data_IF_313631545333
#
_entry.id   IF_313631545333
#
_cell.length_a   1.000
_cell.length_b   1.000
_cell.length_c   1.000
_cell.angle_alpha   90.00
_cell.angle_beta   90.00
_cell.angle_gamma   90.00
#
_symmetry.space_group_name_H-M   'P 1'
#
loop_
_entity.id
_entity.type
_entity.pdbx_description
1 polymer ?
#
# COMPACT_ATOMS: atom_id res chain seq x y z
N UNK A 1 100.80 18.98 31.05
CA UNK A 1 100.27 18.00 30.23
C UNK A 1 99.86 16.67 31.44
N UNK A 2 99.02 17.48 32.41
CA UNK A 2 97.88 16.71 33.08
C UNK A 2 96.95 16.35 32.91
N UNK A 3 96.66 17.23 32.35
CA UNK A 3 94.70 17.74 32.13
C UNK A 3 94.70 16.42 30.79
N UNK A 4 95.11 14.99 30.49
CA UNK A 4 94.91 14.42 29.80
C UNK A 4 94.52 12.93 30.39
N UNK A 5 94.86 12.95 31.67
CA UNK A 5 94.98 12.03 32.38
C UNK A 5 93.47 11.52 32.88
N UNK A 6 93.16 12.53 33.31
CA UNK A 6 91.76 12.75 34.04
C UNK A 6 90.35 11.88 32.87
N UNK A 7 90.40 12.05 31.56
CA UNK A 7 89.47 12.14 30.46
C UNK A 7 89.46 10.99 29.88
N UNK A 8 90.56 10.08 30.14
CA UNK A 8 90.51 8.61 29.84
C UNK A 8 89.35 7.55 30.57
N UNK A 9 89.50 7.72 31.78
CA UNK A 9 88.89 6.71 32.43
C UNK A 9 87.15 6.77 32.77
N UNK A 10 86.47 8.03 32.07
CA UNK A 10 84.96 8.35 31.97
C UNK A 10 84.23 7.95 31.06
N UNK A 11 85.10 6.60 30.27
CA UNK A 11 84.25 6.30 28.94
C UNK A 11 84.44 4.56 28.92
N UNK A 12 83.85 3.84 30.11
CA UNK A 12 83.32 2.85 30.15
C UNK A 12 81.85 2.56 30.69
N UNK A 13 80.92 2.93 30.49
CA UNK A 13 79.58 2.41 31.08
C UNK A 13 79.54 1.24 30.79
N UNK A 14 79.65 0.29 31.43
CA UNK A 14 79.30 -1.07 31.77
C UNK A 14 77.92 -1.71 31.97
N UNK A 15 76.50 -1.55 30.95
CA UNK A 15 75.09 -1.77 30.96
C UNK A 15 74.85 -2.71 32.56
N UNK A 16 74.22 -2.20 33.59
CA UNK A 16 73.67 -2.97 35.04
C UNK A 16 72.52 -3.59 34.21
N UNK A 17 72.01 -5.01 33.40
CA UNK A 17 70.72 -5.14 33.40
C UNK A 17 70.47 -5.65 34.97
N UNK A 18 69.53 -5.24 35.39
CA UNK A 18 68.50 -5.99 36.50
C UNK A 18 68.90 -7.62 36.16
N UNK A 19 69.34 -7.69 37.07
CA UNK A 19 69.03 -9.53 37.17
C UNK A 19 67.95 -10.16 38.24
N UNK A 20 66.96 -10.39 37.18
CA UNK A 20 65.97 -11.67 38.11
C UNK A 20 66.70 -12.45 39.50
N UNK A 21 66.51 -12.21 40.50
CA UNK A 21 66.94 -13.06 41.70
C UNK A 21 67.05 -14.20 41.38
N UNK A 22 68.53 -14.89 41.58
CA UNK A 22 68.67 -16.44 41.10
C UNK A 22 67.81 -17.22 42.52
N UNK A 23 68.10 -18.72 42.48
CA UNK A 23 67.06 -19.28 43.21
C UNK A 23 68.19 -18.90 44.85
N UNK A 24 69.34 -18.75 44.77
CA UNK A 24 69.97 -18.08 45.95
C UNK A 24 69.59 -16.76 46.33
N UNK A 25 69.57 -16.11 45.75
CA UNK A 25 68.82 -14.62 46.09
C UNK A 25 67.44 -14.16 46.78
N UNK A 26 66.58 -15.48 46.60
CA UNK A 26 65.34 -15.53 47.40
C UNK A 26 65.71 -15.71 48.89
N UNK A 27 64.84 -14.63 49.36
CA UNK A 27 64.35 -14.72 50.98
C UNK A 27 63.35 -16.02 51.54
N UNK A 28 64.31 -17.25 51.85
CA UNK A 28 63.50 -18.09 52.35
C UNK A 28 62.73 -18.05 53.94
N UNK A 29 61.42 -18.57 53.87
CA UNK A 29 61.42 -18.32 55.07
C UNK A 29 61.34 -20.07 55.62
N UNK A 30 61.31 -20.10 57.00
CA UNK A 30 61.79 -21.27 57.49
C UNK A 30 60.57 -22.38 57.41
N UNK A 31 60.80 -23.29 57.00
CA UNK A 31 59.98 -24.49 56.58
C UNK A 31 60.00 -25.62 58.04
N UNK A 32 58.66 -26.00 58.12
CA UNK A 32 58.78 -27.16 58.99
C UNK A 32 57.08 -27.87 58.84
N UNK A 33 57.05 -29.08 59.35
CA UNK A 33 55.44 -29.92 59.69
C UNK A 33 54.42 -28.84 60.37
N UNK A 34 53.60 -29.45 60.41
CA UNK A 34 52.50 -28.92 60.83
C UNK A 34 52.78 -29.18 62.40
N UNK A 35 52.75 -30.54 61.89
CA UNK A 35 53.32 -31.38 63.96
C UNK A 35 54.72 -30.46 64.47
N UNK A 36 55.61 -29.97 63.53
CA UNK A 36 56.84 -29.07 64.44
C UNK A 36 56.42 -27.56 64.40
N UNK A 37 55.30 -26.69 63.10
CA UNK A 37 54.76 -25.57 63.81
C UNK A 37 53.62 -25.21 65.42
N UNK A 38 53.38 -27.09 65.28
CA UNK A 38 51.82 -26.84 66.44
C UNK A 38 53.40 -26.92 67.94
N UNK A 39 53.95 -27.50 68.04
CA UNK A 39 54.93 -27.57 68.70
C UNK A 39 56.12 -26.32 68.83
N UNK A 40 55.73 -24.97 68.13
CA UNK A 40 56.66 -24.03 68.80
C UNK A 40 56.74 -22.97 69.93
N UNK A 41 57.38 -22.95 70.79
CA UNK A 41 57.26 -22.62 72.27
C UNK A 41 57.62 -20.87 71.89
N UNK A 42 57.15 -20.38 72.60
CA UNK A 42 56.71 -18.78 72.57
C UNK A 42 56.92 -17.86 70.90
N UNK A 43 56.07 -18.09 69.98
CA UNK A 43 55.70 -17.66 69.13
C UNK A 43 55.29 -16.20 69.22
N UNK A 44 55.86 -15.19 68.03
CA UNK A 44 55.61 -13.93 68.66
C UNK A 44 54.12 -13.69 67.50
N UNK A 45 53.16 -12.69 67.54
CA UNK A 45 52.04 -12.75 66.90
C UNK A 45 53.06 -11.97 65.36
N UNK A 46 52.33 -12.33 64.14
CA UNK A 46 52.85 -12.01 62.66
C UNK A 46 53.79 -12.72 62.69
N UNK A 47 54.30 -14.04 63.36
CA UNK A 47 55.31 -14.81 62.76
C UNK A 47 54.56 -15.33 61.52
N UNK A 48 55.88 -15.57 60.65
CA UNK A 48 55.29 -16.40 59.15
C UNK A 48 56.65 -17.66 59.22
N UNK A 49 55.90 -18.65 58.78
CA UNK A 49 56.37 -20.13 58.77
C UNK A 49 55.38 -20.54 57.75
N UNK A 50 56.47 -21.55 56.62
CA UNK A 50 55.99 -22.62 55.57
C UNK A 50 55.60 -23.70 55.94
N UNK A 51 54.59 -24.18 55.90
CA UNK A 51 54.32 -26.08 56.35
C UNK A 51 54.62 -26.75 55.32
N UNK A 52 55.22 -27.60 55.35
CA UNK A 52 56.18 -28.13 54.37
C UNK A 52 54.96 -29.07 53.85
N UNK A 53 53.99 -29.68 54.75
CA UNK A 53 52.79 -31.22 55.20
C UNK A 53 51.81 -30.58 53.94
N UNK A 54 51.20 -29.43 53.72
CA UNK A 54 50.37 -28.92 52.80
C UNK A 54 50.36 -27.53 51.94
N UNK A 55 52.36 -27.34 51.72
CA UNK A 55 52.58 -26.00 50.86
C UNK A 55 51.91 -25.00 51.25
N UNK A 56 51.66 -24.26 51.79
CA UNK A 56 50.70 -23.06 52.53
C UNK A 56 51.88 -22.26 53.68
N UNK A 57 51.76 -20.93 53.28
CA UNK A 57 52.27 -20.15 54.61
C UNK A 57 51.52 -19.92 55.75
N UNK A 58 51.91 -20.13 56.90
CA UNK A 58 51.27 -19.98 58.20
C UNK A 58 51.53 -18.38 58.32
N UNK A 59 50.92 -17.88 59.27
CA UNK A 59 50.56 -16.54 60.64
C UNK A 59 50.20 -16.94 61.84
N UNK A 60 51.25 -16.46 62.77
CA UNK A 60 50.82 -16.63 64.15
C UNK A 60 50.04 -15.30 64.39
N UNK A 61 48.39 -15.77 65.22
CA UNK A 61 47.72 -14.56 65.17
C UNK A 61 47.59 -14.27 66.59
N UNK A 62 48.76 -14.68 67.50
CA UNK A 62 48.93 -13.96 68.66
C UNK A 62 47.90 -15.72 69.42
N UNK A 63 47.59 -15.89 69.50
CA UNK A 63 46.70 -17.20 69.73
C UNK A 63 47.00 -18.84 68.86
N UNK A 64 46.92 -19.05 68.18
CA UNK A 64 47.19 -20.14 66.74
C UNK A 64 47.96 -19.70 65.79
N UNK A 65 48.37 -20.94 64.99
CA UNK A 65 48.78 -20.60 63.90
C UNK A 65 48.04 -20.86 62.75
N UNK A 66 47.60 -19.21 61.95
CA UNK A 66 46.37 -19.42 61.07
C UNK A 66 46.79 -19.85 59.36
N UNK A 67 46.10 -21.01 58.59
CA UNK A 67 46.29 -20.91 57.09
C UNK A 67 46.11 -20.01 56.36
N UNK A 68 47.21 -19.40 55.79
CA UNK A 68 46.79 -17.98 54.74
C UNK A 68 46.22 -18.71 53.26
N UNK A 69 45.44 -18.75 53.48
CA UNK A 69 44.53 -19.01 51.96
C UNK A 69 43.76 -18.10 51.36
N UNK A 70 43.65 -17.93 49.90
CA UNK A 70 43.21 -17.43 49.11
C UNK A 70 41.76 -17.88 49.47
N UNK A 71 40.39 -16.47 49.91
CA UNK A 71 39.61 -16.88 50.18
C UNK A 71 38.28 -16.52 49.19
N UNK A 72 39.07 -16.12 48.18
CA UNK A 72 37.88 -15.78 46.95
C UNK A 72 37.18 -14.63 47.45
N UNK A 73 37.35 -13.99 48.52
CA UNK A 73 36.77 -12.29 48.99
C UNK A 73 37.59 -11.23 48.42
N UNK A 74 38.71 -11.51 47.44
CA UNK A 74 39.06 -10.23 47.38
C UNK A 74 38.04 -9.55 45.84
N UNK A 75 37.72 -10.37 45.26
CA UNK A 75 36.61 -9.38 44.32
C UNK A 75 35.19 -9.74 45.28
N UNK A 76 34.60 -8.01 45.66
CA UNK A 76 33.54 -7.56 45.86
C UNK A 76 32.39 -7.18 44.20
N UNK A 77 32.10 -8.16 43.80
CA UNK A 77 30.92 -7.37 42.52
C UNK A 77 29.89 -7.09 43.10
N UNK A 78 29.49 -6.00 42.91
CA UNK A 78 28.27 -5.18 43.45
C UNK A 78 27.15 -5.16 42.38
N UNK A 79 25.74 -5.70 42.14
CA UNK A 79 25.08 -5.91 42.04
C UNK A 79 24.13 -4.54 41.82
N UNK A 80 23.94 -3.94 40.71
CA UNK A 80 23.67 -2.52 40.64
C UNK A 80 22.69 -2.79 39.20
N UNK A 81 21.46 -2.05 39.24
CA UNK A 81 20.47 -1.96 37.99
C UNK A 81 19.98 -3.21 37.93
N UNK A 82 20.48 -3.38 36.27
CA UNK A 82 19.84 -4.49 35.50
C UNK A 82 20.94 -6.24 35.89
N UNK A 83 21.51 -5.52 36.49
CA UNK A 83 22.03 -7.19 36.58
C UNK A 83 22.09 -7.62 37.95
N UNK A 84 21.45 -8.88 37.74
CA UNK A 84 21.59 -9.72 38.84
C UNK A 84 22.60 -10.59 38.94
N UNK A 85 23.59 -10.61 40.45
CA UNK A 85 24.84 -11.71 40.82
C UNK A 85 24.14 -12.67 41.52
N UNK A 86 24.42 -13.77 41.61
CA UNK A 86 23.93 -14.72 42.80
C UNK A 86 25.26 -15.61 42.67
N UNK A 87 25.82 -15.84 43.81
CA UNK A 87 26.53 -16.87 43.99
C UNK A 87 27.90 -16.99 45.32
N UNK A 88 28.61 -17.32 45.66
CA UNK A 88 29.18 -17.37 46.88
C UNK A 88 31.09 -16.82 46.68
N UNK A 89 31.21 -17.47 45.59
CA UNK A 89 32.95 -16.83 45.68
C UNK A 89 33.46 -18.30 45.44
N UNK A 90 32.85 -19.05 46.00
CA UNK A 90 33.83 -20.27 46.67
C UNK A 90 33.80 -21.54 45.64
N UNK A 91 33.05 -21.26 44.25
CA UNK A 91 32.98 -22.27 43.56
C UNK A 91 34.24 -22.50 42.13
N UNK A 92 33.92 -23.39 40.79
CA UNK A 92 35.03 -23.12 39.92
C UNK A 92 34.16 -22.06 39.02
N UNK A 93 33.28 -21.66 39.14
CA UNK A 93 32.05 -20.61 38.48
C UNK A 93 31.59 -19.83 39.48
N UNK A 94 31.98 -18.94 39.94
CA UNK A 94 32.23 -18.38 41.53
C UNK A 94 30.48 -17.27 41.61
N UNK A 95 30.24 -17.21 40.63
CA UNK A 95 29.34 -16.14 40.52
C UNK A 95 28.31 -16.40 38.90
N UNK A 96 26.75 -16.39 39.29
CA UNK A 96 26.10 -16.08 37.89
C UNK A 96 25.53 -15.12 37.84
N UNK A 97 26.12 -14.30 36.84
CA UNK A 97 25.76 -12.92 36.07
C UNK A 97 24.71 -12.83 35.10
N UNK A 98 23.08 -12.15 35.43
CA UNK A 98 22.09 -12.39 34.50
C UNK A 98 21.91 -10.81 34.73
N UNK A 99 21.38 -10.51 33.43
CA UNK A 99 20.40 -9.05 33.07
C UNK A 99 18.95 -9.16 32.95
N UNK A 100 17.85 -8.64 33.51
CA UNK A 100 16.83 -8.10 32.79
C UNK A 100 17.23 -7.92 31.03
N UNK A 101 16.35 -8.73 30.38
CA UNK A 101 16.58 -8.43 28.33
C UNK A 101 15.57 -7.55 28.76
N UNK A 102 16.29 -6.03 27.70
CA UNK A 102 15.35 -4.54 27.92
C UNK A 102 14.41 -5.60 26.41
N UNK A 103 12.74 -4.92 26.47
CA UNK A 103 11.98 -5.23 25.07
C UNK A 103 11.92 -3.63 24.60
N UNK A 104 11.61 -4.18 23.38
CA UNK A 104 10.89 -3.13 22.50
C UNK A 104 9.60 -3.77 21.67
N UNK A 105 8.58 -3.11 21.80
CA UNK A 105 7.00 -3.59 22.07
C UNK A 105 6.58 -2.19 20.36
N UNK A 106 6.00 -2.68 19.36
CA UNK A 106 5.59 -1.96 18.64
C UNK A 106 3.88 -2.24 18.97
N UNK A 107 3.05 -1.03 19.70
CA UNK A 107 1.71 -0.98 19.71
C UNK A 107 1.23 -0.86 19.04
N UNK A 108 -0.28 -1.11 18.77
CA UNK A 108 -1.34 -1.26 17.53
C UNK A 108 -1.77 -0.11 17.52
N UNK A 109 -1.24 0.99 18.76
CA UNK A 109 -1.82 2.80 17.94
C UNK A 109 -0.62 3.20 16.82
N UNK A 110 0.43 2.52 16.68
CA UNK A 110 1.62 2.80 15.98
C UNK A 110 3.12 3.21 16.84
N UNK A 111 2.57 3.63 18.34
CA UNK A 111 3.45 3.99 19.24
C UNK A 111 4.73 2.90 19.33
N UNK A 112 6.32 3.02 20.18
CA UNK A 112 6.97 2.42 20.53
C UNK A 112 7.11 2.42 22.03
N UNK A 113 7.28 1.35 22.31
CA UNK A 113 7.68 1.24 24.15
C UNK A 113 8.72 0.38 24.59
N UNK A 114 9.89 1.33 24.96
CA UNK A 114 11.10 0.66 25.30
C UNK A 114 11.02 0.56 26.89
N UNK A 115 11.36 -0.62 27.47
CA UNK A 115 11.37 -0.95 28.79
C UNK A 115 12.70 -1.74 28.97
N UNK A 116 13.05 -1.21 30.19
CA UNK A 116 14.26 -1.95 30.80
C UNK A 116 14.02 -3.06 31.94
N UNK A 117 12.54 -2.91 32.21
CA UNK A 117 11.77 -3.72 33.22
C UNK A 117 12.51 -3.07 34.57
N UNK A 118 13.33 -2.15 35.13
CA UNK A 118 13.65 -2.25 36.63
C UNK A 118 12.75 -0.27 36.55
N UNK A 119 13.46 0.77 35.41
CA UNK A 119 12.41 2.14 35.46
C UNK A 119 11.12 2.15 34.70
N UNK A 120 10.24 3.36 34.90
CA UNK A 120 9.41 3.61 34.13
C UNK A 120 9.95 3.48 32.43
N UNK A 121 8.42 2.79 32.15
CA UNK A 121 8.54 2.51 30.35
C UNK A 121 9.12 4.26 29.92
N UNK A 122 9.47 3.81 28.62
CA UNK A 122 9.98 5.21 27.84
C UNK A 122 8.56 4.65 26.73
N UNK A 123 7.94 5.64 26.41
CA UNK A 123 6.51 5.16 25.18
C UNK A 123 7.33 6.45 24.47
N UNK A 124 7.57 6.47 23.19
CA UNK A 124 8.10 7.04 22.00
C UNK A 124 6.67 7.04 21.59
N UNK A 125 6.31 7.96 22.12
CA UNK A 125 4.67 8.75 21.55
C UNK A 125 5.06 9.19 20.03
N UNK A 126 4.24 9.11 19.17
CA UNK A 126 4.26 10.02 17.84
C UNK A 126 4.03 11.56 18.03
N UNK A 127 5.12 11.99 18.82
CA UNK A 127 5.42 13.33 19.27
C UNK A 127 6.36 14.68 18.41
N UNK A 128 6.31 13.49 17.11
CA UNK A 128 6.48 13.70 15.58
C UNK A 128 5.23 14.36 14.87
N UNK A 129 4.56 15.39 14.84
CA UNK A 129 3.38 15.38 13.63
C UNK A 129 3.65 14.52 12.99
N UNK A 130 2.92 13.02 12.62
CA UNK A 130 2.93 12.11 11.75
C UNK A 130 2.49 13.07 10.65
N UNK A 131 3.11 12.44 9.51
CA UNK A 131 3.33 13.53 8.55
C UNK A 131 1.88 13.83 7.94
N UNK A 132 1.67 14.92 7.63
CA UNK A 132 0.40 15.74 7.04
C UNK A 132 -0.35 13.99 6.29
N UNK A 133 -1.44 13.77 6.33
CA UNK A 133 -2.11 12.93 5.74
C UNK A 133 -1.66 13.43 3.87
N UNK A 134 -2.17 11.94 3.18
CA UNK A 134 -1.68 12.28 1.78
C UNK A 134 -3.26 11.50 1.46
N UNK A 135 -4.23 12.79 0.55
CA UNK A 135 -5.45 11.91 -0.02
C UNK A 135 -5.16 12.07 -1.39
N UNK A 136 -5.02 10.82 -2.02
CA UNK A 136 -4.34 10.12 -3.17
C UNK A 136 -5.67 9.99 -4.40
N UNK A 137 -6.59 9.76 -3.60
CA UNK A 137 -7.96 8.59 -4.52
C UNK A 137 -9.00 8.45 -3.56
N UNK A 138 -10.41 8.57 -4.66
CA UNK A 138 -11.89 8.38 -3.50
C UNK A 138 -12.36 7.15 -4.69
N UNK A 139 -13.28 6.38 -3.97
CA UNK A 139 -14.26 5.49 -4.74
C UNK A 139 -15.13 6.70 -5.54
N UNK A 140 -15.63 7.35 -4.42
CA UNK A 140 -16.44 8.37 -5.10
C UNK A 140 -15.95 9.85 -6.12
N UNK A 141 -14.61 10.03 -6.76
CA UNK A 141 -13.89 10.94 -6.61
C UNK A 141 -14.59 11.31 -8.43
N UNK A 142 -13.93 11.82 -9.02
CA UNK A 142 -14.04 12.51 -10.76
C UNK A 142 -13.55 11.04 -10.94
N UNK A 143 -14.34 10.89 -12.42
CA UNK A 143 -13.86 10.05 -13.52
C UNK A 143 -14.42 8.54 -13.19
N UNK A 144 -15.55 8.74 -12.20
CA UNK A 144 -16.09 6.97 -12.02
C UNK A 144 -17.30 7.34 -12.33
N UNK A 145 -18.04 6.03 -12.20
CA UNK A 145 -19.42 6.12 -12.50
C UNK A 145 -20.24 5.33 -11.62
N UNK A 146 -19.31 5.07 -10.37
CA UNK A 146 -20.21 4.35 -8.82
C UNK A 146 -20.38 5.43 -8.15
N UNK A 147 -21.41 7.10 -8.84
CA UNK A 147 -21.51 7.92 -8.06
C UNK A 147 -22.31 7.93 -7.16
N UNK A 148 -22.53 8.89 -5.72
CA UNK A 148 -23.34 8.81 -5.20
C UNK A 148 -24.85 9.98 -5.95
N UNK A 149 -25.79 9.40 -5.66
CA UNK A 149 -27.17 10.35 -5.59
C UNK A 149 -27.43 11.50 -4.67
N UNK A 150 -28.40 12.10 -4.77
CA UNK A 150 -28.71 13.10 -3.89
C UNK A 150 -29.24 12.67 -2.47
N UNK A 151 -29.12 12.95 -1.16
CA UNK A 151 -29.68 12.33 -0.15
C UNK A 151 -29.67 11.04 0.28
N UNK A 152 -28.28 10.59 -0.62
CA UNK A 152 -28.01 9.04 -0.38
C UNK A 152 -27.30 8.58 0.36
N UNK A 153 -26.94 8.01 1.69
CA UNK A 153 -26.21 7.60 2.78
C UNK A 153 -25.37 6.24 2.08
N UNK A 154 -24.30 6.49 1.69
CA UNK A 154 -22.89 5.56 1.35
C UNK A 154 -21.39 5.19 2.16
N UNK A 155 -20.78 4.30 2.28
CA UNK A 155 -19.54 4.14 2.55
C UNK A 155 -19.08 4.69 1.16
N UNK A 156 -17.49 5.71 1.42
CA UNK A 156 -16.77 6.33 0.43
C UNK A 156 -15.40 5.79 1.59
N UNK A 157 -14.72 4.91 -0.01
CA UNK A 157 -13.39 4.42 -0.01
C UNK A 157 -12.20 5.56 0.00
N UNK A 158 -11.40 6.13 0.78
CA UNK A 158 -10.49 7.11 0.57
C UNK A 158 -9.19 6.91 0.75
N UNK A 159 -8.58 6.84 -0.27
CA UNK A 159 -7.21 6.18 -0.19
C UNK A 159 -5.98 7.27 0.01
N UNK A 160 -4.94 6.92 0.08
CA UNK A 160 -3.68 8.13 0.64
C UNK A 160 -2.47 7.45 1.68
N UNK A 161 -2.47 8.10 2.39
CA UNK A 161 -0.73 7.81 3.21
C UNK A 161 -0.99 8.59 4.67
N UNK A 162 -0.21 8.19 5.55
CA UNK A 162 -0.31 8.48 6.70
C UNK A 162 -1.72 9.09 7.49
N UNK A 163 -2.25 8.34 7.43
CA UNK A 163 -3.56 8.26 8.11
C UNK A 163 -3.35 7.33 9.52
N UNK A 164 -4.05 7.97 10.51
CA UNK A 164 -3.58 7.45 12.06
C UNK A 164 -5.40 7.64 12.91
N UNK A 165 -5.17 7.26 14.19
CA UNK A 165 -5.90 6.99 15.07
C UNK A 165 -6.28 8.38 14.83
N UNK A 166 -6.13 9.68 14.60
CA UNK A 166 -6.64 10.77 14.76
C UNK A 166 -7.58 11.59 13.92
N UNK A 167 -7.04 10.63 12.67
CA UNK A 167 -7.50 11.14 11.20
C UNK A 167 -9.21 11.63 11.06
N UNK A 168 -9.71 12.54 10.81
CA UNK A 168 -11.21 12.84 10.49
C UNK A 168 -11.25 13.46 9.02
N UNK A 169 -12.37 12.67 8.54
CA UNK A 169 -12.86 13.33 7.39
C UNK A 169 -14.10 14.35 7.24
N UNK A 170 -13.37 15.28 6.25
CA UNK A 170 -14.64 16.41 6.11
C UNK A 170 -15.04 16.87 4.63
N UNK A 171 -16.14 16.58 4.02
CA UNK A 171 -16.53 17.01 2.51
C UNK A 171 -18.26 18.37 2.48
N UNK A 172 -17.17 19.05 2.27
CA UNK A 172 -18.36 20.27 2.56
C UNK A 172 -19.22 20.40 1.86
N UNK A 173 -20.22 20.39 2.30
CA UNK A 173 -21.76 20.22 1.89
C UNK A 173 -22.23 18.91 2.18
N UNK A 174 -21.85 17.84 2.23
CA UNK A 174 -21.80 16.51 2.74
C UNK A 174 -22.07 16.38 4.22
N UNK A 175 -22.62 15.07 4.78
CA UNK A 175 -22.58 14.70 6.09
C UNK A 175 -21.88 13.81 6.29
N UNK A 176 -20.98 13.29 6.76
CA UNK A 176 -19.88 12.58 7.65
C UNK A 176 -20.23 11.65 8.57
N UNK A 177 -20.90 10.71 8.61
CA UNK A 177 -21.75 10.09 9.90
C UNK A 177 -20.32 9.08 10.67
N UNK A 178 -19.75 8.82 9.92
CA UNK A 178 -18.76 8.12 10.73
C UNK A 178 -17.35 7.88 10.17
N UNK A 179 -16.01 7.98 10.10
CA UNK A 179 -15.00 7.31 10.02
C UNK A 179 -14.10 6.04 10.46
N UNK A 180 -13.94 5.50 9.80
CA UNK A 180 -13.17 3.96 10.14
C UNK A 180 -11.68 4.10 9.54
N UNK A 181 -10.57 4.32 10.14
CA UNK A 181 -9.38 3.96 9.57
C UNK A 181 -8.92 2.78 9.50
N UNK A 182 -9.02 2.27 8.68
CA UNK A 182 -8.58 0.39 8.11
C UNK A 182 -7.09 0.61 8.29
N UNK A 183 -6.31 1.09 7.96
CA UNK A 183 -4.83 1.34 7.79
C UNK A 183 -4.49 2.82 7.33
N UNK A 184 -3.13 2.83 7.99
CA UNK A 184 -1.98 3.86 7.64
C UNK A 184 -2.66 4.85 5.83
N UNK A 185 -2.79 3.66 5.41
CA UNK A 185 -3.69 4.11 3.82
C UNK A 185 -4.90 3.87 3.58
N UNK A 186 -5.61 3.65 4.05
CA UNK A 186 -7.35 3.62 4.09
C UNK A 186 -8.19 3.77 5.15
N UNK A 187 -9.00 5.22 4.06
CA UNK A 187 -10.29 5.27 5.17
C UNK A 187 -11.67 5.13 5.13
N UNK A 188 -12.71 4.08 5.61
CA UNK A 188 -13.76 4.19 5.02
C UNK A 188 -14.86 4.96 5.91
N UNK A 189 -15.27 6.49 5.53
CA UNK A 189 -16.10 7.24 5.86
C UNK A 189 -17.64 6.55 5.00
N UNK A 190 -18.53 6.85 6.06
CA UNK A 190 -19.96 6.86 5.78
C UNK A 190 -20.50 8.21 5.58
N UNK A 191 -21.01 8.56 4.35
CA UNK A 191 -21.38 9.74 3.74
C UNK A 191 -22.84 9.47 3.67
N UNK A 192 -23.52 10.49 4.10
CA UNK A 192 -24.95 11.28 3.48
C UNK A 192 -25.03 12.43 2.23
N UNK A 193 -25.30 11.71 1.88
CA UNK A 193 -25.03 13.07 0.43
C UNK A 193 -25.92 14.59 0.63
N UNK A 194 -25.56 15.27 0.52
CA UNK A 194 -26.50 16.84 0.24
C UNK A 194 -27.79 16.48 -1.06
N UNK A 195 -27.98 17.61 -1.35
CA UNK A 195 -28.92 17.63 -2.16
C UNK A 195 -28.39 18.65 -3.17
N UNK A 196 -27.38 19.18 -3.96
CA UNK A 196 -26.71 19.87 -5.03
C UNK A 196 -25.75 18.81 -5.74
N UNK A 197 -25.92 18.56 -6.66
CA UNK A 197 -24.96 17.98 -7.90
C UNK A 197 -23.96 19.18 -7.67
N UNK A 198 -22.82 18.27 -7.69
CA UNK A 198 -21.09 18.98 -7.54
C UNK A 198 -20.35 18.31 -7.70
N UNK A 199 -19.06 18.64 -7.77
CA UNK A 199 -17.57 18.46 -7.00
C UNK A 199 -17.13 18.53 -5.76
N UNK A 200 -16.61 18.12 -5.17
CA UNK A 200 -16.53 18.64 -3.83
C UNK A 200 -15.41 17.84 -3.56
N UNK A 201 -14.84 18.48 -1.91
CA UNK A 201 -13.34 18.34 -2.39
C UNK A 201 -13.39 17.43 -0.90
N UNK A 202 -12.41 16.41 -1.00
CA UNK A 202 -12.63 15.18 0.61
C UNK A 202 -10.82 15.61 1.52
N UNK A 203 -11.47 16.74 2.26
CA UNK A 203 -10.28 16.60 3.41
C UNK A 203 -10.04 15.64 4.07
N UNK A 204 -8.76 15.14 4.91
CA UNK A 204 -8.20 14.60 6.05
C UNK A 204 -6.88 15.15 6.77
N UNK A 205 -7.53 15.45 7.79
CA UNK A 205 -7.25 15.86 8.84
C UNK A 205 -6.29 15.18 10.07
N UNK A 206 -4.96 14.92 10.63
CA UNK A 206 -4.84 14.64 11.50
C UNK A 206 -3.82 15.67 12.62
N UNK A 207 -3.50 15.08 13.86
CA UNK A 207 -3.04 16.20 14.09
C UNK A 207 -1.42 17.04 13.48
N UNK A 208 -0.81 16.46 12.26
CA UNK A 208 0.11 17.18 12.00
C UNK A 208 -0.68 18.19 10.67
N UNK A 209 -1.65 17.96 10.45
CA UNK A 209 -2.23 18.82 9.18
C UNK A 209 -3.45 18.16 8.54
N UNK A 210 -3.69 19.32 7.54
CA UNK A 210 -4.78 18.75 6.11
C UNK A 210 -3.95 18.55 5.07
N UNK A 211 -4.82 17.63 4.30
CA UNK A 211 -4.61 17.34 3.12
C UNK A 211 -5.84 17.13 2.65
N UNK A 212 -5.92 17.81 1.13
CA UNK A 212 -7.26 17.95 0.45
C UNK A 212 -6.80 17.47 -0.66
N UNK A 213 -8.37 16.38 -1.35
CA UNK A 213 -8.02 15.43 -2.67
C UNK A 213 -9.14 16.56 -3.42
N UNK A 214 -9.04 17.44 -4.50
CA UNK A 214 -9.93 18.13 -4.91
C UNK A 214 -10.87 17.40 -5.69
N UNK A 215 -12.33 17.47 -6.09
CA UNK A 215 -12.90 16.84 -6.82
C UNK A 215 -13.10 15.35 -6.05
N UNK A 216 -12.61 14.97 -4.85
CA UNK A 216 -12.70 13.95 -4.69
C UNK A 216 -13.21 13.20 -3.96
N UNK A 217 -14.86 14.03 -4.23
CA UNK A 217 -16.77 13.64 -3.67
C UNK A 217 -17.24 14.53 -5.17
N UNK A 218 -17.62 13.24 -5.72
CA UNK A 218 -18.63 13.48 -7.24
C UNK A 218 -20.29 13.43 -6.74
N UNK A 219 -20.81 14.16 -6.56
CA UNK A 219 -22.38 14.20 -6.73
C UNK A 219 -22.96 14.52 -8.05
N UNK A 220 -23.51 13.10 -8.46
CA UNK A 220 -24.57 13.28 -9.84
C UNK A 220 -25.66 12.20 -9.70
N UNK A 221 -26.61 13.17 -10.90
CA UNK A 221 -27.53 12.21 -11.10
C UNK A 221 -27.42 10.27 -11.09
N UNK A 222 -28.15 10.28 -9.85
CA UNK A 222 -27.89 8.03 -9.85
C UNK A 222 -29.13 8.26 -10.81
N UNK A 223 -29.05 8.09 -12.26
CA UNK A 223 -30.38 8.08 -12.89
C UNK A 223 -30.66 6.32 -13.42
N UNK A 224 -31.39 5.46 -12.88
CA UNK A 224 -32.13 4.82 -13.33
C UNK A 224 -31.97 4.18 -14.96
N UNK A 225 -31.22 3.33 -15.74
CA UNK A 225 -31.64 3.66 -16.80
C UNK A 225 -32.20 2.22 -16.92
N UNK A 226 -33.68 2.82 -18.02
CA UNK A 226 -34.21 1.82 -18.67
C UNK A 226 -33.99 1.53 -20.29
N UNK A 227 -34.28 0.16 -20.10
CA UNK A 227 -34.40 -0.52 -21.33
C UNK A 227 -35.16 -0.33 -22.00
N UNK A 228 -35.51 -0.17 -23.70
CA UNK A 228 -36.70 0.04 -23.90
C UNK A 228 -36.09 -1.15 -25.61
N UNK A 229 -36.90 -1.44 -26.29
CA UNK A 229 -36.94 -1.82 -27.70
C UNK A 229 -37.42 -0.84 -28.31
N UNK A 230 -36.84 -0.18 -29.75
CA UNK A 230 -37.07 0.49 -30.70
C UNK A 230 -38.95 -0.06 -30.85
N UNK A 231 -40.08 0.62 -30.86
CA UNK A 231 -41.37 1.01 -31.53
C UNK A 231 -41.48 1.06 -32.71
N UNK A 232 -42.27 0.29 -33.48
CA UNK A 232 -42.78 0.48 -35.07
C UNK A 232 -42.77 2.60 -34.73
N UNK A 233 -43.82 3.02 -34.04
CA UNK A 233 -43.71 4.22 -34.25
C UNK A 233 -42.23 4.99 -33.98
N UNK A 234 -41.87 4.82 -33.40
CA UNK A 234 -40.08 5.78 -32.80
C UNK A 234 -39.51 5.48 -33.93
N UNK A 235 -39.77 4.48 -34.80
CA UNK A 235 -38.50 4.24 -35.91
C UNK A 235 -38.73 4.85 -37.20
N UNK A 236 -37.68 5.68 -37.61
CA UNK A 236 -38.05 6.87 -38.53
C UNK A 236 -37.06 6.07 -40.16
N UNK A 237 -37.84 5.70 -41.44
CA UNK A 237 -37.16 4.66 -42.35
C UNK A 237 -36.91 5.79 -43.47
N UNK A 238 -35.67 5.91 -44.04
CA UNK A 238 -35.68 6.50 -45.39
C UNK A 238 -35.10 5.43 -45.94
N UNK A 239 -34.89 5.34 -47.32
CA UNK A 239 -35.02 4.87 -48.29
C UNK A 239 -35.70 3.38 -48.58
N UNK A 240 -34.83 2.65 -48.85
CA UNK A 240 -35.44 1.11 -48.90
C UNK A 240 -35.30 0.04 -48.11
N UNK A 241 -35.97 0.64 -46.75
CA UNK A 241 -35.80 -0.18 -45.64
C UNK A 241 -37.66 -0.58 -45.32
N UNK A 242 -37.46 -1.55 -44.01
CA UNK A 242 -38.69 -2.00 -44.01
C UNK A 242 -38.34 -2.22 -41.89
N UNK A 243 -39.50 -2.18 -41.42
CA UNK A 243 -38.82 -2.53 -39.76
C UNK A 243 -40.45 -2.99 -39.30
N UNK A 244 -40.36 -4.31 -38.66
CA UNK A 244 -41.64 -4.93 -38.10
C UNK A 244 -41.51 -4.52 -36.08
N UNK A 245 -41.11 -4.12 -36.05
CA UNK A 245 -40.87 -3.97 -34.64
C UNK A 245 -39.98 -4.68 -34.05
N UNK A 246 -39.11 -5.98 -34.75
CA UNK A 246 -37.63 -6.59 -34.19
C UNK A 246 -36.83 -5.92 -35.08
N UNK A 247 -37.16 -6.19 -36.35
CA UNK A 247 -35.98 -6.68 -37.74
C UNK A 247 -36.03 -5.13 -38.55
N UNK A 248 -34.73 -4.64 -38.73
CA UNK A 248 -34.51 -3.52 -39.31
C UNK A 248 -34.31 -4.53 -40.91
N UNK A 249 -34.57 -4.16 -41.75
CA UNK A 249 -34.13 -4.54 -43.08
C UNK A 249 -34.28 -3.45 -44.48
N UNK A 250 -32.96 -3.87 -45.21
CA UNK A 250 -33.00 -3.42 -46.77
C UNK A 250 -33.55 -3.96 -47.55
N UNK A 251 -34.03 -3.71 -48.09
CA UNK A 251 -35.12 -4.01 -49.19
C UNK A 251 -34.70 -4.64 -50.54
N UNK A 252 -34.05 -2.98 -51.28
CA UNK A 252 -33.72 -3.05 -52.62
C UNK A 252 -32.80 -2.10 -52.39
N UNK A 253 -31.68 -1.52 -53.44
CA UNK A 253 -30.96 -1.11 -54.26
C UNK A 253 -29.55 -0.89 -53.35
N UNK A 254 -29.05 -1.42 -53.42
CA UNK A 254 -27.13 -1.36 -52.95
C UNK A 254 -26.46 -0.18 -52.99
N UNK A 255 -26.13 0.54 -51.85
CA UNK A 255 -25.85 1.77 -52.02
C UNK A 255 -25.79 2.19 -50.41
N UNK A 256 -25.03 3.06 -49.72
CA UNK A 256 -25.36 3.98 -48.41
C UNK A 256 -26.08 5.01 -48.61
N UNK A 257 -27.65 4.71 -48.94
CA UNK A 257 -28.76 5.54 -49.06
C UNK A 257 -30.07 5.14 -48.49
N UNK A 258 -29.94 4.47 -47.28
CA UNK A 258 -31.13 3.98 -46.93
C UNK A 258 -30.76 3.98 -45.10
N UNK A 259 -31.57 3.93 -44.15
CA UNK A 259 -31.80 4.11 -42.55
C UNK A 259 -32.79 3.66 -42.04
N UNK A 260 -33.02 3.06 -40.84
CA UNK A 260 -33.81 3.21 -39.83
C UNK A 260 -32.96 3.93 -38.80
N UNK A 261 -33.72 5.10 -38.27
CA UNK A 261 -33.08 5.97 -36.94
C UNK A 261 -34.51 6.20 -36.31
N UNK A 262 -33.91 6.51 -34.51
CA UNK A 262 -34.81 6.31 -33.96
C UNK A 262 -34.45 8.32 -33.45
N UNK A 263 -35.62 9.39 -33.19
CA UNK A 263 -34.97 10.78 -32.51
C UNK A 263 -35.52 10.58 -31.13
N UNK A 264 -36.38 9.34 -30.46
CA UNK A 264 -37.27 9.33 -29.40
C UNK A 264 -36.69 9.23 -27.96
N UNK A 265 -35.75 8.51 -28.32
CA UNK A 265 -34.72 7.78 -27.20
C UNK A 265 -33.29 8.45 -27.45
N UNK A 266 -32.59 8.54 -26.24
CA UNK A 266 -31.59 9.58 -26.42
C UNK A 266 -30.34 9.32 -25.46
N UNK A 267 -29.14 8.50 -24.88
CA UNK A 267 -28.22 8.37 -24.29
C UNK A 267 -27.58 9.87 -24.31
N UNK A 268 -28.09 9.95 -23.08
CA UNK A 268 -27.31 11.25 -22.45
C UNK A 268 -25.85 10.84 -21.74
N UNK A 269 -24.94 11.66 -22.51
CA UNK A 269 -23.34 11.75 -21.88
C UNK A 269 -23.27 11.95 -20.66
N UNK A 270 -23.90 12.28 -19.64
CA UNK A 270 -23.87 12.38 -17.96
C UNK A 270 -24.38 11.07 -17.30
N UNK A 271 -25.82 10.50 -18.19
CA UNK A 271 -25.92 8.98 -17.17
C UNK A 271 -25.79 7.99 -18.13
N UNK A 272 -24.79 7.94 -18.75
CA UNK A 272 -24.64 6.72 -20.02
C UNK A 272 -25.63 6.36 -20.63
N UNK A 273 -25.69 4.87 -20.80
CA UNK A 273 -26.65 4.31 -21.23
C UNK A 273 -26.07 3.36 -22.21
N UNK A 274 -26.74 2.70 -23.00
CA UNK A 274 -26.19 1.57 -24.41
C UNK A 274 -27.04 1.56 -25.48
N UNK A 275 -26.59 1.09 -26.86
CA UNK A 275 -27.35 0.81 -27.91
C UNK A 275 -27.10 -0.83 -27.96
N UNK A 276 -28.20 -1.78 -27.96
CA UNK A 276 -27.84 -3.19 -28.32
C UNK A 276 -28.22 -3.23 -29.74
N UNK A 277 -28.17 -4.47 -30.87
CA UNK A 277 -28.33 -5.14 -30.94
C UNK A 277 -28.09 -6.46 -31.58
N UNK A 278 -28.39 -7.25 -32.39
CA UNK A 278 -28.08 -8.58 -33.01
C UNK A 278 -27.98 -8.42 -34.23
N UNK A 279 -26.60 -9.42 -35.22
CA UNK A 279 -26.27 -9.53 -36.57
C UNK A 279 -27.19 -10.64 -36.55
N UNK A 280 -28.21 -10.11 -37.62
CA UNK A 280 -28.94 -11.53 -38.44
C UNK A 280 -28.00 -11.98 -39.24
N UNK A 281 -27.07 -11.82 -39.76
CA UNK A 281 -26.19 -12.18 -40.76
C UNK A 281 -24.71 -11.70 -40.71
N UNK A 282 -23.68 -12.67 -41.11
CA UNK A 282 -21.93 -11.99 -41.24
C UNK A 282 -21.49 -11.69 -42.59
N UNK A 283 -22.10 -11.29 -43.85
CA UNK A 283 -21.60 -11.28 -44.90
C UNK A 283 -22.61 -10.05 -45.57
N UNK A 284 -23.00 -8.69 -44.77
CA UNK A 284 -23.47 -7.84 -45.97
C UNK A 284 -22.61 -6.49 -45.16
N UNK A 285 -22.49 -5.30 -45.99
CA UNK A 285 -22.57 -4.37 -45.11
C UNK A 285 -23.73 -3.17 -44.55
N UNK A 286 -23.19 -3.13 -43.47
CA UNK A 286 -24.04 -2.48 -43.11
C UNK A 286 -23.57 -1.49 -41.78
N UNK A 287 -23.79 -0.20 -41.33
CA UNK A 287 -23.53 0.51 -40.34
C UNK A 287 -24.49 0.78 -39.26
N UNK A 288 -24.25 0.33 -38.19
CA UNK A 288 -25.46 0.38 -36.73
C UNK A 288 -24.54 1.77 -36.08
N UNK A 289 -25.14 2.68 -35.53
CA UNK A 289 -24.62 3.45 -35.11
C UNK A 289 -25.28 4.34 -33.87
N UNK A 290 -24.55 5.40 -33.38
CA UNK A 290 -25.28 6.35 -32.28
C UNK A 290 -24.85 7.80 -33.26
N UNK A 291 -26.27 8.80 -33.31
CA UNK A 291 -25.63 10.17 -34.10
C UNK A 291 -26.25 11.25 -32.72
N UNK A 292 -26.31 12.13 -33.31
CA UNK A 292 -26.37 13.18 -32.35
C UNK A 292 -27.30 13.90 -33.41
N UNK A 293 -27.48 13.19 -34.79
CA UNK A 293 -28.10 14.53 -35.25
C UNK A 293 -28.87 13.57 -36.25
N UNK A 294 -29.42 11.97 -36.50
CA UNK A 294 -30.11 10.70 -37.12
C UNK A 294 -30.80 11.44 -38.27
N UNK A 295 -31.62 12.44 -38.07
CA UNK A 295 -32.54 12.50 -39.52
C UNK A 295 -31.45 13.37 -40.62
N UNK A 296 -30.54 14.05 -40.44
CA UNK A 296 -29.84 14.88 -41.66
C UNK A 296 -29.12 13.99 -42.45
N UNK A 297 -28.85 12.55 -42.59
CA UNK A 297 -27.95 11.83 -43.61
C UNK A 297 -28.09 10.40 -43.65
N UNK A 298 -29.13 9.54 -44.45
CA UNK A 298 -28.61 8.12 -44.71
C UNK A 298 -27.21 7.62 -45.11
N UNK A 299 -26.29 8.30 -45.15
CA UNK A 299 -25.45 8.19 -45.70
C UNK A 299 -24.13 7.72 -43.93
N UNK A 300 -23.49 7.08 -43.76
CA UNK A 300 -22.86 6.29 -42.55
C UNK A 300 -21.99 7.69 -42.19
N UNK A 301 -21.64 8.85 -42.59
CA UNK A 301 -21.10 9.74 -42.49
C UNK A 301 -21.60 10.62 -40.93
N UNK A 302 -22.84 10.45 -41.39
CA UNK A 302 -23.80 11.60 -40.13
C UNK A 302 -23.26 10.74 -38.54
N UNK A 303 -22.98 9.06 -38.22
CA UNK A 303 -22.66 8.35 -37.46
C UNK A 303 -21.30 8.86 -36.46
N UNK A 304 -22.06 9.19 -35.56
CA UNK A 304 -20.84 9.69 -34.83
C UNK A 304 -19.98 8.75 -34.20
N UNK A 305 -20.84 7.29 -33.76
CA UNK A 305 -19.97 6.33 -33.45
C UNK A 305 -20.47 5.03 -33.76
N UNK A 306 -19.66 4.01 -34.91
CA UNK A 306 -20.79 3.00 -35.39
C UNK A 306 -19.91 1.80 -35.10
N UNK A 307 -19.91 0.97 -35.59
CA UNK A 307 -19.84 -0.09 -35.83
C UNK A 307 -20.08 -0.74 -37.47
N UNK A 308 -19.40 -1.25 -38.31
CA UNK A 308 -19.51 -1.39 -39.50
C UNK A 308 -19.09 -2.87 -39.63
N UNK A 309 -20.16 -3.31 -39.68
CA UNK A 309 -20.38 -5.10 -40.24
C UNK A 309 -20.00 -5.15 -41.68
N UNK A 310 -19.15 -6.12 -41.59
CA UNK A 310 -18.17 -5.82 -43.04
C UNK A 310 -18.69 -7.46 -43.69
N UNK A 311 -17.89 -7.98 -45.08
CA UNK A 311 -18.82 -8.73 -45.60
C UNK A 311 -18.09 -9.94 -45.64
N UNK A 312 -16.63 -9.79 -45.13
CA UNK A 312 -15.70 -10.87 -44.40
C UNK A 312 -16.30 -11.17 -43.07
N UNK A 313 -17.05 -11.06 -42.60
CA UNK A 313 -17.15 -11.61 -41.15
C UNK A 313 -16.40 -10.83 -39.87
N UNK A 314 -16.17 -9.10 -40.16
CA UNK A 314 -15.11 -8.37 -39.61
C UNK A 314 -16.12 -7.27 -39.44
N UNK A 315 -15.86 -6.90 -37.54
CA UNK A 315 -16.40 -5.68 -37.52
C UNK A 315 -15.06 -4.55 -37.60
N UNK A 316 -15.39 -3.35 -38.70
CA UNK A 316 -14.77 -2.29 -38.38
C UNK A 316 -15.26 -0.65 -37.41
N UNK A 317 -14.66 -0.37 -36.87
CA UNK A 317 -15.03 0.84 -36.06
C UNK A 317 -14.96 2.36 -36.58
N UNK A 318 -16.02 2.68 -37.18
CA UNK A 318 -16.24 4.22 -38.01
C UNK A 318 -16.37 5.13 -36.52
N UNK A 319 -16.34 6.30 -36.78
CA UNK A 319 -16.53 7.07 -35.99
C UNK A 319 -16.60 8.70 -36.55
N UNK A 320 -17.51 9.40 -37.06
CA UNK A 320 -17.71 10.38 -38.25
C UNK A 320 -17.70 10.02 -39.47
N UNK A 321 -17.93 8.86 -40.24
CA UNK A 321 -17.10 8.08 -40.99
C UNK A 321 -15.59 7.86 -41.06
N UNK A 322 -14.89 8.32 -40.43
CA UNK A 322 -13.95 8.00 -40.34
C UNK A 322 -13.38 6.34 -39.85
N UNK A 323 -12.48 5.66 -40.15
CA UNK A 323 -12.27 3.94 -40.18
C UNK A 323 -11.20 4.35 -39.31
N UNK A 324 -11.37 3.45 -37.78
CA UNK A 324 -10.22 3.18 -36.78
C UNK A 324 -10.25 1.81 -36.75
N UNK A 325 -10.27 0.74 -37.96
CA UNK A 325 -9.42 0.21 -38.18
C UNK A 325 -10.79 -1.24 -37.89
N UNK A 326 -10.35 -2.40 -38.74
CA UNK A 326 -10.74 -4.07 -37.91
C UNK A 326 -10.57 -4.30 -36.36
N UNK A 327 -11.64 -4.65 -35.63
CA UNK A 327 -11.63 -4.78 -34.17
C UNK A 327 -11.82 -6.22 -34.04
N UNK A 328 -12.73 -7.08 -34.58
CA UNK A 328 -13.28 -8.66 -33.86
C UNK A 328 -13.36 -9.38 -35.54
N UNK A 329 -13.94 -10.39 -35.28
CA UNK A 329 -14.52 -11.41 -36.14
C UNK A 329 -16.19 -11.24 -35.74
N UNK A 330 -16.70 -11.53 -36.53
CA UNK A 330 -18.30 -11.94 -36.08
C UNK A 330 -18.64 -12.97 -36.79
N UNK A 331 -20.43 -13.41 -36.09
CA UNK A 331 -21.03 -14.06 -36.55
C UNK A 331 -22.66 -13.72 -36.27
N UNK A 332 -23.83 -14.23 -37.12
CA UNK A 332 -24.70 -14.03 -37.17
C UNK A 332 -25.42 -14.55 -35.71
N UNK A 333 -26.75 -14.08 -34.95
CA UNK A 333 -26.74 -13.73 -33.59
C UNK A 333 -25.95 -13.34 -32.44
N UNK A 334 -24.49 -12.45 -32.91
CA UNK A 334 -23.62 -12.40 -31.83
C UNK A 334 -24.68 -10.85 -31.20
N UNK A 335 -24.83 -10.43 -30.18
CA UNK A 335 -25.27 -9.16 -29.65
C UNK A 335 -23.87 -8.02 -29.77
N UNK A 336 -24.32 -7.37 -30.19
CA UNK A 336 -23.42 -6.06 -30.76
C UNK A 336 -23.94 -4.47 -29.35
N UNK A 337 -22.52 -4.06 -29.41
CA UNK A 337 -23.04 -2.98 -28.03
C UNK A 337 -21.98 -1.84 -28.13
N UNK A 338 -22.58 -0.45 -28.44
CA UNK A 338 -22.32 0.74 -28.32
C UNK A 338 -22.69 1.29 -26.57
N UNK A 339 -21.86 0.82 -25.86
CA UNK A 339 -21.89 1.74 -24.63
C UNK A 339 -21.91 3.29 -24.31
N UNK A 340 -21.84 4.09 -23.72
CA UNK A 340 -21.89 5.36 -23.20
C UNK A 340 -21.62 5.36 -21.82
N UNK A 341 -20.99 5.74 -21.02
CA UNK A 341 -21.03 5.50 -19.52
C UNK A 341 -20.97 7.60 -19.18
N UNK A 342 -21.48 7.49 -17.46
CA UNK A 342 -21.85 8.62 -17.43
C UNK A 342 -21.17 9.47 -17.34
N UNK A 343 -19.51 9.48 -18.13
CA UNK A 343 -18.31 10.10 -18.13
C UNK A 343 -18.47 10.64 -19.64
N UNK A 344 -19.18 10.04 -20.34
CA UNK A 344 -18.96 10.11 -21.54
C UNK A 344 -18.15 9.02 -22.47
N UNK A 345 -17.40 7.84 -22.13
CA UNK A 345 -16.92 7.28 -22.56
C UNK A 345 -17.27 6.22 -23.09
N UNK A 346 -16.57 6.11 -24.75
CA UNK A 346 -17.75 5.00 -25.69
C UNK A 346 -16.87 3.72 -25.52
N UNK A 347 -17.47 2.47 -25.32
CA UNK A 347 -16.96 1.30 -25.97
C UNK A 347 -17.85 0.40 -26.70
N UNK A 348 -16.90 -0.40 -27.74
CA UNK A 348 -17.40 -1.05 -28.39
C UNK A 348 -17.57 -2.43 -28.03
N UNK A 349 -18.70 -3.50 -28.13
CA UNK A 349 -18.39 -4.86 -27.16
C UNK A 349 -19.36 -5.71 -28.19
N UNK A 350 -18.61 -6.75 -28.04
CA UNK A 350 -19.69 -8.35 -28.72
C UNK A 350 -19.99 -9.21 -27.44
N UNK A 351 -20.96 -9.41 -27.57
CA UNK A 351 -21.41 -10.57 -26.67
C UNK A 351 -20.70 -10.56 -25.16
N UNK A 352 -21.17 -8.76 -24.82
CA UNK A 352 -20.74 -7.82 -23.28
C UNK A 352 -18.81 -8.71 -23.34
N UNK A 353 -18.37 -8.51 -24.30
CA UNK A 353 -16.90 -8.26 -23.92
C UNK A 353 -16.56 -6.93 -25.25
N UNK A 354 -15.60 -6.03 -24.44
CA UNK A 354 -15.22 -4.94 -24.71
C UNK A 354 -14.09 -5.17 -26.22
N UNK A 355 -14.73 -4.69 -27.55
CA UNK A 355 -13.54 -5.42 -28.44
C UNK A 355 -13.14 -3.95 -28.66
N UNK A 356 -13.53 -2.64 -28.35
CA UNK A 356 -12.55 -1.35 -29.15
C UNK A 356 -13.31 -0.58 -27.48
N UNK A 357 -12.22 0.43 -27.65
CA UNK A 357 -12.38 1.68 -26.53
C UNK A 357 -12.11 3.09 -27.45
N UNK A 358 -13.30 4.10 -27.25
CA UNK A 358 -12.87 5.25 -28.43
C UNK A 358 -11.77 6.05 -27.36
N UNK A 359 -10.93 7.04 -28.20
CA UNK A 359 -10.22 8.32 -27.44
C UNK A 359 -11.14 8.95 -27.76
N UNK A 360 -12.54 8.93 -28.12
CA UNK A 360 -13.05 10.33 -28.29
C UNK A 360 -14.61 10.37 -27.29
N UNK A 361 -14.80 11.09 -26.32
CA UNK A 361 -16.24 11.39 -25.41
C UNK A 361 -17.02 11.51 -26.14
N UNK A 362 -18.50 11.41 -25.76
CA UNK A 362 -19.46 11.70 -26.03
C UNK A 362 -20.22 12.69 -25.08
N UNK A 363 -20.50 13.84 -25.87
CA UNK A 363 -20.50 15.22 -24.74
C UNK A 363 -22.46 15.88 -25.24
N UNK A 364 -22.84 15.47 -26.59
CA UNK A 364 -24.09 15.65 -27.01
C UNK A 364 -25.01 14.15 -26.37
N UNK A 365 -25.97 14.02 -26.19
CA UNK A 365 -27.33 13.18 -25.94
C UNK A 365 -26.87 12.38 -27.58
N UNK A 366 -26.91 11.25 -27.63
CA UNK A 366 -26.91 10.38 -29.07
C UNK A 366 -28.41 9.13 -29.14
N UNK A 367 -28.63 8.93 -30.25
CA UNK A 367 -29.76 8.71 -30.67
C UNK A 367 -29.70 7.33 -31.48
N UNK A 368 -30.12 6.69 -31.49
CA UNK A 368 -30.37 5.22 -32.62
C UNK A 368 -30.42 5.70 -33.78
N UNK A 369 -29.48 5.53 -34.93
CA UNK A 369 -29.05 5.62 -36.00
C UNK A 369 -28.35 4.67 -36.91
N UNK A 370 -28.58 4.53 -37.90
CA UNK A 370 -28.02 3.57 -39.19
C UNK A 370 -27.60 4.06 -40.37
N UNK A 371 -27.16 3.28 -41.19
CA UNK A 371 -26.83 3.36 -42.93
C UNK A 371 -26.81 1.97 -43.32
N UNK A 372 -27.39 1.48 -44.27
CA UNK A 372 -27.16 0.24 -45.42
C UNK A 372 -27.35 0.22 -46.24
N UNK A 373 -25.90 -1.04 -46.56
CA UNK A 373 -25.56 -1.01 -47.73
C UNK A 373 -26.28 -1.78 -48.85
N UNK A 374 -25.96 -3.41 -48.43
CA UNK A 374 -25.90 -4.35 -49.00
C UNK A 374 -27.92 -4.35 -49.08
N UNK A 375 -28.15 -5.04 -50.21
CA UNK A 375 -29.83 -5.58 -50.15
C UNK A 375 -29.66 -7.11 -49.26
N UNK A 376 -30.64 -7.04 -48.54
CA UNK A 376 -31.24 -7.95 -47.49
C UNK A 376 -30.29 -8.07 -45.77
N UNK A 377 -29.34 -7.07 -45.96
CA UNK A 377 -28.84 -6.48 -44.56
C UNK A 377 -29.63 -6.23 -43.33
N UNK A 378 -29.93 -6.92 -42.82
CA UNK A 378 -30.84 -6.68 -41.43
C UNK A 378 -30.37 -7.21 -40.16
N UNK A 379 -30.59 -6.51 -38.83
CA UNK A 379 -30.66 -6.63 -37.66
C UNK A 379 -31.86 -6.84 -37.22
N UNK A 380 -31.43 -7.35 -35.47
CA UNK A 380 -32.94 -7.49 -35.06
C UNK A 380 -32.44 -7.42 -33.61
N UNK A 381 -33.53 -7.13 -33.00
CA UNK A 381 -33.44 -7.01 -30.90
C UNK A 381 -32.36 -5.26 -30.83
N UNK A 382 -33.26 -4.82 -31.46
CA UNK A 382 -33.09 -3.12 -31.37
C UNK A 382 -33.24 -2.41 -29.90
N UNK A 383 -32.18 -2.28 -28.80
CA UNK A 383 -32.53 -1.29 -27.63
C UNK A 383 -31.46 -0.53 -27.12
N UNK A 384 -32.48 0.10 -26.78
CA UNK A 384 -31.99 1.57 -25.95
C UNK A 384 -32.14 1.67 -24.48
N UNK A 385 -30.81 1.32 -23.90
CA UNK A 385 -30.80 1.52 -22.25
C UNK A 385 -30.48 3.37 -22.34
N UNK A 386 -31.17 3.98 -21.31
CA UNK A 386 -30.80 5.55 -21.58
C UNK A 386 -32.15 5.64 -19.91
#
# INVERSE_FOLDING_TARGET
MKKILITLFILCFSFCYSQAPTAGDLVAIHSATLAEINAIAGPHEGSLIYNSDDSFLYQFTGSAWQKLTPEGNETKIISDGNVNVTGTGTSADPYIVSSIKPTFTTNPDGSFTFSNGVDPDVDFLPTIPGNTPIVSNSDAGTGNCSLFGTNETRNVIIQGAYFDGASTVAITGQTVNSVVINSSSQITANVTSGSSFGNYDISVTNNAGTSTLSGGFVLQSSTTLTTNSIGIADMILTGSMTYDGNKLLKTATAGWNAQGYSSTHAISATSGGHLDWTADQSNKYVMIGLSTTPSTSASYTNLDYSMYMVTNSQIQIRENGASLGYVSGYSAGDRLTINVDCLGNVTYLKNDIVIYSSSKKATNPLYFDSSYHSVDASISNITMTY
#
